data_IF_393574211015
#
_entry.id   IF_393574211015
#
_cell.length_a   1.000
_cell.length_b   1.000
_cell.length_c   1.000
_cell.angle_alpha   90.00
_cell.angle_beta   90.00
_cell.angle_gamma   90.00
#
_symmetry.space_group_name_H-M   'P 1'
#
loop_
_entity.id
_entity.type
_entity.pdbx_description
1 polymer ?
#
# COMPACT_ATOMS: atom_id res chain seq x y z
N UNK A 1 5.95 23.50 -7.66
CA UNK A 1 6.97 22.62 -6.89
C UNK A 1 6.72 22.51 -5.17
N UNK A 2 6.04 21.64 -4.61
CA UNK A 2 5.81 20.95 -3.14
C UNK A 2 7.40 20.24 -2.72
N UNK A 3 7.83 20.59 -1.69
CA UNK A 3 8.64 20.37 -0.63
C UNK A 3 8.22 19.11 0.09
N UNK A 4 8.96 18.10 -0.21
CA UNK A 4 8.28 16.83 0.63
C UNK A 4 8.82 17.00 2.02
N UNK A 5 7.85 16.34 3.02
CA UNK A 5 8.35 17.03 4.62
C UNK A 5 8.53 15.19 4.48
N UNK A 6 9.66 15.25 6.34
CA UNK A 6 10.34 14.01 6.36
C UNK A 6 9.11 13.81 7.26
N UNK A 7 9.00 12.60 7.80
CA UNK A 7 7.44 11.93 8.99
C UNK A 7 7.96 11.31 9.62
N UNK A 8 8.04 11.29 10.62
CA UNK A 8 8.41 10.89 12.28
C UNK A 8 7.35 9.69 12.15
N UNK A 9 8.47 9.03 13.21
CA UNK A 9 7.52 7.29 13.47
C UNK A 9 6.09 7.06 13.46
N UNK A 10 5.74 8.51 14.73
CA UNK A 10 4.24 8.76 14.90
C UNK A 10 3.42 8.85 13.57
N UNK A 11 3.98 10.01 12.65
CA UNK A 11 2.86 10.12 11.86
C UNK A 11 2.80 9.14 10.58
N UNK A 12 3.59 7.92 10.44
CA UNK A 12 3.75 7.03 9.84
C UNK A 12 2.58 6.03 10.66
N UNK A 13 2.79 5.69 11.57
CA UNK A 13 1.47 5.11 12.56
C UNK A 13 0.36 5.77 12.18
N UNK A 14 0.08 6.41 12.56
CA UNK A 14 -1.57 7.27 12.47
C UNK A 14 -2.07 7.70 11.08
N UNK A 15 -0.58 8.55 10.29
CA UNK A 15 -1.59 8.73 8.84
C UNK A 15 -1.55 8.03 8.09
N UNK A 16 -0.65 6.51 7.66
CA UNK A 16 -0.99 5.77 6.96
C UNK A 16 -2.25 5.50 6.19
N UNK A 17 -2.69 5.77 5.24
CA UNK A 17 -1.33 5.90 4.02
C UNK A 17 -1.02 6.33 3.48
N UNK A 18 -1.01 7.68 4.20
CA UNK A 18 -0.60 9.04 3.67
C UNK A 18 -0.88 10.10 2.49
N UNK A 19 -0.92 11.46 2.44
CA UNK A 19 -1.52 11.79 1.13
C UNK A 19 -0.67 11.70 -0.24
N UNK A 20 -1.72 11.46 -1.26
CA UNK A 20 -0.92 11.08 -2.20
C UNK A 20 -2.47 12.02 -3.41
N UNK A 21 -1.48 12.26 -4.40
CA UNK A 21 -1.90 13.21 -5.36
C UNK A 21 -3.07 12.51 -6.15
N UNK A 22 -4.15 12.94 -6.41
CA UNK A 22 -5.14 12.73 -7.23
C UNK A 22 -4.87 11.91 -8.84
N UNK A 23 -4.09 13.66 -9.01
CA UNK A 23 -2.98 13.50 -10.83
C UNK A 23 -2.19 13.09 -11.09
N UNK A 24 -1.38 12.90 -12.24
CA UNK A 24 -0.12 12.71 -12.05
C UNK A 24 1.12 13.64 -11.35
N UNK A 25 2.14 13.16 -10.92
CA UNK A 25 2.90 13.73 -10.89
C UNK A 25 4.64 13.26 -10.93
N UNK A 26 5.28 14.11 -10.95
CA UNK A 26 7.10 13.80 -10.80
C UNK A 26 7.63 13.68 -9.72
N UNK A 27 7.88 12.84 -8.70
CA UNK A 27 8.77 12.96 -7.52
C UNK A 27 10.51 13.29 -7.90
N UNK A 28 10.75 14.45 -7.50
CA UNK A 28 12.23 14.50 -8.83
C UNK A 28 12.88 15.24 -7.34
N UNK A 29 14.04 14.98 -6.29
CA UNK A 29 15.17 15.28 -5.91
C UNK A 29 14.60 16.02 -4.78
N UNK A 30 13.59 15.84 -3.85
CA UNK A 30 12.89 16.11 -2.63
C UNK A 30 11.61 16.46 -3.15
N UNK A 31 11.13 17.26 -4.24
CA UNK A 31 10.18 17.63 -4.82
C UNK A 31 8.91 17.33 -5.46
N UNK A 32 7.75 17.47 -5.12
CA UNK A 32 6.67 16.69 -5.85
C UNK A 32 6.64 18.07 -6.88
N UNK A 33 6.46 17.40 -8.26
CA UNK A 33 6.42 18.48 -9.76
C UNK A 33 5.48 17.94 -10.31
N UNK A 34 4.92 18.64 -11.38
CA UNK A 34 4.04 18.07 -12.81
C UNK A 34 5.15 17.34 -13.51
N UNK A 35 4.15 16.57 -13.81
CA UNK A 35 5.03 15.30 -14.67
C UNK A 35 4.43 15.70 -16.20
N UNK A 36 5.98 16.16 -16.73
CA UNK A 36 5.40 15.93 -18.33
C UNK A 36 5.03 15.33 -19.35
N UNK A 37 4.01 15.78 -19.99
CA UNK A 37 3.46 15.40 -20.99
C UNK A 37 4.38 14.14 -22.09
N UNK A 38 5.25 14.31 -21.97
CA UNK A 38 6.44 13.95 -23.05
C UNK A 38 7.68 13.10 -22.14
N UNK A 39 7.32 12.91 -20.74
CA UNK A 39 8.09 11.65 -20.22
C UNK A 39 8.08 10.47 -20.76
N UNK A 40 9.59 9.77 -20.70
CA UNK A 40 9.83 8.23 -21.44
C UNK A 40 10.00 7.59 -20.30
N UNK A 41 8.48 6.73 -20.44
CA UNK A 41 8.75 5.53 -19.63
C UNK A 41 9.39 4.27 -19.77
N UNK A 42 10.23 4.22 -20.94
CA UNK A 42 10.86 3.10 -21.67
C UNK A 42 11.95 2.25 -20.74
N UNK A 43 12.66 2.51 -20.08
CA UNK A 43 13.82 2.38 -18.84
C UNK A 43 12.96 2.00 -17.91
N UNK A 44 11.81 1.96 -17.61
CA UNK A 44 11.35 2.07 -16.10
C UNK A 44 9.74 0.45 -16.42
N UNK A 45 10.00 0.11 -14.79
CA UNK A 45 9.13 -0.94 -14.66
C UNK A 45 7.94 -0.30 -13.97
N UNK A 46 6.78 -0.94 -14.64
CA UNK A 46 5.33 -0.29 -14.09
C UNK A 46 5.08 -1.03 -12.20
N UNK A 47 4.48 -0.60 -11.70
CA UNK A 47 4.35 -1.53 -10.42
C UNK A 47 2.92 -0.38 -10.16
N UNK A 48 2.08 -1.00 -9.75
CA UNK A 48 0.40 -0.48 -8.74
C UNK A 48 0.66 0.03 -7.75
N UNK A 49 0.61 1.01 -7.50
CA UNK A 49 0.78 1.24 -6.20
C UNK A 49 -0.44 1.43 -5.50
N UNK A 50 -1.02 0.36 -4.02
CA UNK A 50 -1.89 0.01 -3.61
C UNK A 50 -2.58 1.09 -2.55
N UNK A 51 -1.11 1.73 -1.69
CA UNK A 51 -1.52 2.14 -0.66
C UNK A 51 -0.22 3.56 -0.26
N UNK A 52 0.61 3.22 0.52
CA UNK A 52 1.33 4.34 1.06
C UNK A 52 2.63 4.68 -0.08
N UNK A 53 2.56 3.37 -1.10
CA UNK A 53 3.52 3.95 -2.07
C UNK A 53 2.65 4.98 -2.91
N UNK A 54 1.30 5.22 -3.20
CA UNK A 54 1.11 6.23 -3.58
C UNK A 54 1.31 7.73 -3.47
N UNK A 55 2.19 7.69 -2.36
CA UNK A 55 2.37 9.22 -1.69
C UNK A 55 3.74 9.41 -2.07
N UNK A 56 3.71 10.67 -2.37
CA UNK A 56 5.55 11.27 -2.71
C UNK A 56 6.48 11.19 -1.79
N UNK A 57 5.59 11.35 -0.30
CA UNK A 57 6.53 11.05 0.84
C UNK A 57 7.18 9.73 1.33
N UNK A 58 6.62 8.69 0.95
CA UNK A 58 6.64 7.09 1.05
C UNK A 58 7.71 7.07 -0.24
N UNK A 59 7.78 7.60 -0.87
CA UNK A 59 8.82 7.21 -2.23
C UNK A 59 9.70 8.08 -2.24
N UNK A 60 9.63 9.27 -1.85
CA UNK A 60 10.70 9.66 -0.81
C UNK A 60 11.58 9.61 0.07
N UNK A 61 10.80 8.57 1.17
CA UNK A 61 11.55 8.10 2.22
C UNK A 61 12.35 6.49 1.46
N UNK A 62 11.81 6.06 0.84
CA UNK A 62 12.32 4.94 -0.23
C UNK A 62 13.60 5.01 -0.83
N UNK A 63 13.35 6.21 -1.64
CA UNK A 63 14.29 6.16 -2.76
C UNK A 63 15.22 7.48 -2.78
N UNK A 64 14.82 8.38 -1.68
CA UNK A 64 16.05 9.38 -0.73
C UNK A 64 16.05 10.80 -2.13
N UNK A 65 16.93 11.29 -1.30
CA UNK A 65 16.57 12.98 -2.11
C UNK A 65 16.81 12.94 -3.48
N UNK A 66 17.83 12.64 -4.29
CA UNK A 66 18.35 12.41 -5.64
C UNK A 66 17.41 11.61 -6.59
N UNK A 67 16.02 11.26 -5.76
CA UNK A 67 15.31 9.67 -6.48
C UNK A 67 14.47 10.75 -7.66
N UNK A 68 14.21 10.28 -8.54
CA UNK A 68 13.07 10.43 -9.73
C UNK A 68 12.16 9.59 -10.05
N UNK A 69 11.22 9.85 -9.85
CA UNK A 69 9.58 8.46 -10.08
C UNK A 69 8.39 9.30 -10.55
N UNK A 70 8.31 9.18 -11.84
CA UNK A 70 7.05 9.14 -12.50
C UNK A 70 6.09 8.80 -11.78
N UNK A 71 4.73 9.08 -11.72
CA UNK A 71 3.64 8.55 -11.29
C UNK A 71 2.65 8.84 -12.05
N UNK A 72 1.52 8.17 -12.60
CA UNK A 72 0.60 8.13 -13.21
C UNK A 72 -0.83 7.38 -12.79
N UNK A 73 -1.77 8.10 -12.49
CA UNK A 73 -3.18 7.67 -12.08
C UNK A 73 -3.97 6.54 -13.11
N UNK A 74 -4.79 5.50 -12.37
CA UNK A 74 -5.29 5.17 -13.12
C UNK A 74 -6.70 4.71 -12.64
N UNK A 75 -7.65 3.72 -12.82
CA UNK A 75 -8.60 3.11 -12.46
C UNK A 75 -9.06 1.52 -12.36
N UNK A 76 -8.73 1.09 -10.92
CA UNK A 76 -9.06 -0.07 -11.22
C UNK A 76 -10.45 -0.68 -10.77
N UNK A 77 -11.13 -1.97 -11.94
CA UNK A 77 -12.37 -2.41 -11.74
C UNK A 77 -12.20 -3.84 -10.70
N UNK A 78 -13.76 -3.56 -10.31
CA UNK A 78 -13.66 -5.25 -9.36
C UNK A 78 -12.90 -5.82 -8.15
N UNK A 79 -11.96 -4.36 -7.89
CA UNK A 79 -11.10 -4.07 -6.81
C UNK A 79 -11.56 -3.29 -5.55
N UNK A 80 -11.23 -3.51 -4.48
CA UNK A 80 -10.78 -2.86 -3.12
C UNK A 80 -9.63 -2.60 -2.81
N UNK A 81 -9.14 -1.58 -1.72
CA UNK A 81 -8.20 -1.43 -0.75
C UNK A 81 -8.24 -1.52 0.25
N UNK A 82 -8.46 -3.10 1.00
CA UNK A 82 -8.28 -3.81 2.22
C UNK A 82 -7.17 -3.65 3.27
N UNK A 83 -7.90 -3.51 4.57
CA UNK A 83 -6.86 -3.11 5.47
C UNK A 83 -5.85 -4.94 5.39
N UNK A 84 -4.35 -5.01 5.62
CA UNK A 84 -3.91 -6.56 5.83
C UNK A 84 -3.92 -7.24 7.13
N UNK A 85 -4.02 -8.88 7.18
CA UNK A 85 -4.04 -9.29 8.57
C UNK A 85 -2.35 -8.98 9.23
N UNK A 86 -1.68 -8.31 9.15
CA UNK A 86 -0.66 -7.32 9.49
C UNK A 86 -0.56 -6.36 10.23
N UNK A 87 1.18 -6.11 11.36
CA UNK A 87 1.08 -4.51 11.46
C UNK A 87 2.55 -4.63 11.35
N UNK A 88 2.57 -3.30 10.81
CA UNK A 88 4.21 -2.72 10.55
C UNK A 88 4.76 -2.50 11.72
N UNK A 89 6.58 -2.46 11.52
CA UNK A 89 7.02 -2.23 12.33
C UNK A 89 7.10 -1.07 13.20
N UNK A 90 6.43 0.02 12.51
CA UNK A 90 6.14 1.44 12.96
C UNK A 90 4.97 1.58 13.63
N UNK A 91 4.36 0.22 13.45
CA UNK A 91 2.54 0.29 14.13
C UNK A 91 1.31 0.50 13.37
N UNK A 92 1.85 0.50 12.05
CA UNK A 92 0.20 0.76 11.22
C UNK A 92 -0.21 -1.07 10.86
N UNK A 93 -1.25 -0.82 10.53
CA UNK A 93 -2.09 -2.12 9.98
C UNK A 93 -1.50 -1.54 8.34
N UNK A 94 -0.92 -2.63 7.80
CA UNK A 94 -0.85 -2.14 6.09
C UNK A 94 -2.13 -2.64 5.50
N UNK A 95 -2.10 -2.21 3.84
CA UNK A 95 -3.08 -2.37 3.09
C UNK A 95 -2.30 -3.38 2.00
N UNK A 96 -4.01 -3.95 1.16
CA UNK A 96 -3.54 -4.45 -0.38
C UNK A 96 -4.75 -3.85 -0.93
N UNK A 97 -4.51 -4.86 -2.86
CA UNK A 97 -5.44 -5.07 -2.74
C UNK A 97 -6.12 -6.25 -2.59
N UNK A 98 -7.76 -6.08 -2.86
CA UNK A 98 -8.65 -7.30 -2.81
C UNK A 98 -9.67 -7.10 -3.67
N UNK A 99 -10.24 -8.68 -4.28
CA UNK A 99 -11.60 -8.32 -5.30
C UNK A 99 -12.74 -7.90 -4.71
N UNK A 100 -12.90 -7.56 -5.51
CA UNK A 100 -14.73 -6.77 -4.88
C UNK A 100 -15.22 -6.34 -6.59
N UNK A 101 -15.98 -7.92 -6.74
CA UNK A 101 -16.57 -7.23 -7.95
C UNK A 101 -18.02 -6.15 -7.97
N UNK A 102 -17.50 -5.76 -8.96
CA UNK A 102 -18.28 -4.27 -9.01
C UNK A 102 -17.49 -2.67 -8.54
N UNK A 103 -16.68 -3.21 -7.76
CA UNK A 103 -16.20 -2.31 -7.15
C UNK A 103 -15.32 -1.69 -8.28
N UNK A 104 -14.97 0.19 -8.08
CA UNK A 104 -14.16 0.58 -8.94
C UNK A 104 -13.24 1.68 -8.07
N UNK A 105 -11.57 1.63 -8.09
CA UNK A 105 -11.18 2.76 -6.95
C UNK A 105 -9.76 3.28 -8.29
N UNK A 106 -9.43 4.44 -7.83
CA UNK A 106 -8.93 5.10 -7.79
C UNK A 106 -7.15 4.93 -7.91
N UNK A 107 -5.86 4.11 -8.56
CA UNK A 107 -4.83 4.05 -7.82
C UNK A 107 -3.53 4.41 -8.55
N UNK A 108 -2.33 4.50 -8.75
CA UNK A 108 -1.38 5.16 -9.47
C UNK A 108 -0.74 4.26 -9.60
N UNK A 109 0.22 4.16 -10.82
CA UNK A 109 1.33 3.66 -11.17
C UNK A 109 2.56 4.26 -10.68
N UNK A 110 3.23 3.68 -10.34
CA UNK A 110 5.17 4.20 -9.85
C UNK A 110 5.85 3.52 -11.13
N UNK A 111 6.39 3.78 -11.75
CA UNK A 111 7.11 3.77 -12.69
C UNK A 111 8.61 4.10 -12.17
N UNK A 112 9.11 2.75 -11.57
CA UNK A 112 10.53 2.29 -11.36
C UNK A 112 11.62 1.80 -11.90
N UNK A 113 12.99 2.48 -12.15
CA UNK A 113 14.29 2.05 -12.35
C UNK A 113 14.31 0.38 -11.90
N UNK A 114 15.67 0.04 -12.02
CA UNK A 114 15.55 -1.73 -11.87
C UNK A 114 16.43 -1.37 -10.19
N UNK A 115 17.33 -0.73 -10.09
CA UNK A 115 17.70 0.27 -8.77
C UNK A 115 16.32 -0.04 -7.51
N UNK A 116 15.20 1.01 -8.20
CA UNK A 116 14.50 1.92 -7.60
C UNK A 116 13.73 0.34 -6.99
N UNK A 117 13.51 -0.56 -7.64
CA UNK A 117 12.53 -1.93 -8.05
C UNK A 117 13.00 -2.78 -6.85
N UNK A 118 14.46 -3.02 -6.81
CA UNK A 118 15.31 -4.00 -6.03
C UNK A 118 14.88 -3.58 -4.78
N UNK A 119 14.97 -1.65 -4.12
CA UNK A 119 14.82 -1.45 -2.86
C UNK A 119 13.37 -1.27 -2.82
N UNK A 120 12.42 -1.43 -3.69
CA UNK A 120 10.94 -1.38 -3.44
C UNK A 120 10.84 -3.04 -2.77
N UNK A 121 11.12 -3.64 -3.58
CA UNK A 121 11.12 -5.61 -2.98
C UNK A 121 11.76 -5.42 -1.69
N UNK A 122 13.41 -4.96 -1.52
CA UNK A 122 13.33 -5.02 0.23
C UNK A 122 12.45 -4.38 1.15
N UNK A 123 11.85 -3.28 0.38
CA UNK A 123 11.19 -2.64 1.87
C UNK A 123 9.55 -3.37 1.90
N UNK A 124 9.14 -3.68 0.94
CA UNK A 124 8.00 -4.71 0.55
C UNK A 124 8.42 -6.44 1.32
N UNK A 125 9.22 -6.48 2.03
CA UNK A 125 9.66 -7.62 2.13
C UNK A 125 8.83 -8.91 1.67
N UNK A 126 9.47 -8.98 0.29
CA UNK A 126 9.19 -9.62 -1.08
C UNK A 126 9.57 -11.35 -0.64
N UNK A 127 8.22 -12.07 -0.66
CA UNK A 127 8.28 -13.12 -0.33
C UNK A 127 7.64 -13.47 1.05
N UNK A 128 7.99 -12.42 2.40
CA UNK A 128 7.57 -12.64 3.24
C UNK A 128 6.17 -12.16 3.85
N UNK A 129 6.32 -10.72 3.21
CA UNK A 129 4.46 -10.08 3.53
C UNK A 129 3.95 -10.05 2.66
N UNK A 130 4.65 -10.16 1.10
CA UNK A 130 4.12 -9.82 -0.40
C UNK A 130 4.90 -10.56 -0.74
N UNK A 131 3.48 -11.44 -2.06
CA UNK A 131 4.05 -11.67 -3.23
C UNK A 131 4.05 -10.89 -4.66
N UNK A 132 5.06 -11.10 -5.16
CA UNK A 132 5.13 -10.33 -6.36
C UNK A 132 3.86 -10.58 -7.32
N UNK A 133 3.42 -9.64 -8.17
CA UNK A 133 2.46 -10.24 -8.98
C UNK A 133 1.97 -9.30 -10.17
N UNK A 134 1.44 -9.96 -11.21
CA UNK A 134 1.28 -9.13 -12.49
C UNK A 134 0.17 -9.09 -12.83
N UNK A 135 -0.64 -7.86 -12.84
CA UNK A 135 -1.84 -7.21 -12.74
C UNK A 135 -2.60 -7.90 -14.09
N UNK A 136 -3.69 -7.97 -14.06
CA UNK A 136 -4.31 -8.20 -15.49
C UNK A 136 -5.00 -7.02 -16.43
N UNK A 137 -4.36 -6.53 -17.49
CA UNK A 137 -4.64 -5.19 -18.05
C UNK A 137 -6.16 -4.97 -17.91
N UNK A 138 -6.88 -5.91 -18.22
CA UNK A 138 -8.26 -5.64 -18.62
C UNK A 138 -8.91 -5.11 -17.51
N UNK A 139 -8.59 -5.53 -16.22
CA UNK A 139 -8.75 -4.30 -15.01
C UNK A 139 -8.82 -3.22 -14.93
N UNK A 140 -7.48 -2.60 -15.81
CA UNK A 140 -6.63 -1.47 -15.39
C UNK A 140 -7.55 -0.48 -17.05
N UNK A 141 -7.66 0.80 -16.26
CA UNK A 141 -7.65 2.31 -17.81
C UNK A 141 -7.00 3.39 -16.89
N UNK A 142 -6.39 3.59 -17.94
CA UNK A 142 -5.40 4.93 -18.11
C UNK A 142 -6.25 6.23 -17.80
N UNK A 143 -5.78 7.08 -16.59
CA UNK A 143 -6.76 8.64 -16.61
C UNK A 143 -5.85 9.80 -16.99
N UNK A 144 -4.54 9.10 -17.85
CA UNK A 144 -3.35 10.01 -18.02
C UNK A 144 -3.00 9.64 -19.30
N UNK A 145 -1.49 9.38 -19.10
CA UNK A 145 -0.77 8.85 -19.65
C UNK A 145 -0.88 7.37 -20.50
N UNK A 146 -0.35 6.52 -21.59
CA UNK A 146 -0.89 5.20 -21.75
C UNK A 146 -0.27 4.38 -20.46
N UNK A 147 -0.97 3.25 -20.88
CA UNK A 147 -0.81 1.71 -19.86
C UNK A 147 0.54 1.21 -20.42
N UNK A 148 1.04 0.90 -19.19
CA UNK A 148 2.26 -0.03 -19.81
C UNK A 148 1.94 -1.20 -20.27
N UNK A 149 3.28 -2.33 -20.89
CA UNK A 149 2.61 -3.45 -21.52
C UNK A 149 2.41 -4.37 -20.67
N UNK A 150 3.17 -4.58 -19.29
CA UNK A 150 3.06 -5.51 -18.34
C UNK A 150 2.91 -4.36 -17.27
N UNK A 151 1.92 -4.60 -16.13
CA UNK A 151 1.78 -4.03 -14.63
C UNK A 151 2.13 -4.64 -13.21
N UNK A 152 2.91 -4.59 -12.75
CA UNK A 152 3.38 -5.60 -11.82
C UNK A 152 2.56 -4.89 -10.21
N UNK A 153 2.70 -5.49 -9.25
CA UNK A 153 2.20 -4.98 -7.95
C UNK A 153 2.79 -5.96 -6.88
N UNK A 154 2.07 -5.64 -5.26
CA UNK A 154 2.24 -6.32 -4.06
C UNK A 154 0.70 -6.73 -3.46
N UNK A 155 1.06 -8.38 -3.84
CA UNK A 155 -0.14 -8.60 -2.80
C UNK A 155 0.03 -9.56 -1.74
N UNK A 156 -0.37 -8.73 -0.57
CA UNK A 156 -0.47 -9.18 1.05
C UNK A 156 -0.09 -11.01 0.98
N UNK A 157 0.39 -11.67 1.29
CA UNK A 157 0.61 -13.45 2.19
C UNK A 157 -0.61 -13.85 3.35
N UNK A 158 -0.43 -12.50 4.02
CA UNK A 158 -1.37 -12.62 5.35
C UNK A 158 -3.02 -12.61 5.10
N UNK A 159 -3.57 -12.20 3.84
CA UNK A 159 -4.33 -11.61 3.51
C UNK A 159 -4.98 -10.38 4.03
N UNK A 160 -6.67 -10.53 4.07
CA UNK A 160 -7.37 -9.23 4.52
C UNK A 160 -7.52 -9.54 6.07
N UNK A 161 -7.44 -8.48 6.55
CA UNK A 161 -8.22 -8.04 8.28
C UNK A 161 -9.17 -8.41 8.63
N UNK A 162 -9.61 -9.64 10.07
CA UNK A 162 -10.67 -10.32 10.21
C UNK A 162 -10.67 -10.09 11.60
N UNK A 163 -9.98 -9.66 12.49
CA UNK A 163 -9.64 -10.09 13.80
C UNK A 163 -10.68 -10.53 14.25
N UNK A 164 -12.20 -9.82 14.88
CA UNK A 164 -13.38 -9.71 15.52
C UNK A 164 -14.41 -10.52 14.60
N UNK A 165 -14.22 -10.91 13.34
CA UNK A 165 -15.20 -11.88 12.31
C UNK A 165 -16.15 -11.48 11.59
N UNK A 166 -16.05 -9.80 11.39
CA UNK A 166 -16.90 -9.10 10.56
C UNK A 166 -16.56 -8.24 9.54
N UNK A 167 -14.58 -8.55 9.49
CA UNK A 167 -13.68 -8.25 7.96
C UNK A 167 -14.47 -9.25 6.87
N UNK A 168 -13.47 -8.61 5.43
CA UNK A 168 -12.54 -7.89 5.27
C UNK A 168 -13.02 -6.24 5.71
N UNK A 169 -12.34 -5.19 5.99
CA UNK A 169 -12.68 -3.69 5.94
C UNK A 169 -11.69 -3.42 4.62
N UNK A 170 -12.62 -2.05 4.28
CA UNK A 170 -12.24 -1.69 3.45
C UNK A 170 -10.85 -0.08 3.57
N UNK A 171 -9.66 0.15 3.46
CA UNK A 171 -8.84 1.13 3.44
C UNK A 171 -10.04 2.61 3.83
N UNK A 172 -10.43 3.46 4.46
CA UNK A 172 -11.51 4.55 4.49
C UNK A 172 -10.76 5.70 3.46
N UNK A 173 -9.69 5.60 3.44
CA UNK A 173 -8.90 6.78 3.21
C UNK A 173 -8.79 6.76 1.42
N UNK A 174 -8.65 5.06 1.18
CA UNK A 174 -8.93 5.61 0.04
C UNK A 174 -10.35 5.56 -1.26
N UNK A 175 -10.81 5.99 -1.58
CA UNK A 175 -12.27 6.07 -1.76
C UNK A 175 -12.33 4.79 -3.42
N UNK A 176 -13.50 4.58 -3.21
CA UNK A 176 -14.03 3.47 -4.09
C UNK A 176 -15.35 3.31 -4.36
N UNK A 177 -15.99 3.58 -5.66
CA UNK A 177 -17.18 3.66 -5.97
C UNK A 177 -17.59 1.92 -6.17
N UNK A 178 -19.04 2.23 -5.49
CA UNK A 178 -19.97 0.36 -5.39
C UNK A 178 -18.99 -0.44 -4.52
N UNK A 179 -18.39 0.53 -3.51
CA UNK A 179 -17.52 -0.37 -2.46
C UNK A 179 -18.08 -1.25 -1.78
N UNK A 180 -17.84 -2.81 -1.76
CA UNK A 180 -18.77 -3.81 -0.93
C UNK A 180 -18.12 -4.40 0.59
N UNK A 181 -17.05 -3.31 0.58
CA UNK A 181 -16.42 -4.16 2.14
C UNK A 181 -16.92 -3.15 3.33
N UNK A 182 -16.95 -3.11 4.66
CA UNK A 182 -17.04 -1.59 5.52
C UNK A 182 -15.83 -0.88 5.63
N UNK A 183 -15.75 0.35 5.39
CA UNK A 183 -14.69 1.18 5.52
C UNK A 183 -13.99 1.47 6.92
N UNK A 184 -12.96 1.29 7.05
CA UNK A 184 -12.42 1.62 8.20
C UNK A 184 -11.05 2.31 8.02
N UNK A 185 -10.86 3.29 9.00
CA UNK A 185 -9.78 4.25 8.69
C UNK A 185 -8.46 3.54 10.08
N UNK A 186 -7.56 3.91 9.70
CA UNK A 186 -6.04 3.16 10.29
C UNK A 186 -6.17 2.97 11.74
N UNK A 187 -6.96 4.29 12.34
CA UNK A 187 -7.21 4.75 13.79
C UNK A 187 -8.09 3.49 14.42
N UNK A 188 -9.00 3.11 13.55
CA UNK A 188 -10.07 2.31 14.00
C UNK A 188 -9.59 0.87 13.93
N UNK A 189 -9.13 0.71 13.23
CA UNK A 189 -8.06 -1.06 13.11
C UNK A 189 -6.73 -1.11 14.08
N UNK A 190 -6.31 -0.01 14.37
CA UNK A 190 -5.37 0.05 15.17
C UNK A 190 -6.08 -0.05 16.90
N UNK A 191 -7.37 0.44 17.16
CA UNK A 191 -7.71 0.50 18.08
C UNK A 191 -8.65 -0.76 18.26
N UNK A 192 -8.90 -1.69 17.36
CA UNK A 192 -9.49 -3.01 16.89
C UNK A 192 -8.26 -4.25 18.00
N UNK A 193 -7.25 -3.65 17.36
CA UNK A 193 -6.45 -4.47 17.71
C UNK A 193 -5.56 -4.34 19.08
N UNK A 194 -5.94 -3.02 19.56
CA UNK A 194 -5.19 -2.47 21.03
C UNK A 194 -6.59 -3.25 22.20
N UNK A 195 -7.72 -3.16 21.74
CA UNK A 195 -9.06 -3.43 22.59
C UNK A 195 -8.57 -5.24 22.46
N UNK A 196 -8.47 -6.09 21.72
CA UNK A 196 -8.76 -7.26 21.42
C UNK A 196 -6.68 -7.77 22.12
N UNK A 197 -5.90 -7.44 21.64
CA UNK A 197 -4.37 -7.74 22.42
C UNK A 197 -3.76 -6.94 22.88
N UNK A 198 -3.69 -5.20 23.10
CA UNK A 198 -3.15 -4.55 23.92
C UNK A 198 -3.79 -4.76 25.61
N UNK A 199 -2.26 -5.08 26.14
CA UNK A 199 -1.81 -4.91 27.60
C UNK A 199 -1.11 -4.21 28.19
N UNK A 200 -1.20 -3.97 29.36
CA UNK A 200 -0.17 -2.97 30.14
C UNK A 200 0.06 -2.16 29.98
N UNK A 201 -0.66 -1.16 28.89
CA UNK A 201 -0.56 0.40 28.61
C UNK A 201 -1.56 1.14 28.54
N UNK A 202 -1.96 2.13 28.84
CA UNK A 202 -2.91 3.35 29.26
C UNK A 202 -3.81 3.42 28.20
N UNK A 203 -3.41 3.69 26.71
CA UNK A 203 -3.68 4.15 25.84
C UNK A 203 -3.13 3.39 24.25
N UNK A 204 -3.91 4.13 23.30
CA UNK A 204 -3.13 3.88 21.95
C UNK A 204 -2.08 4.36 21.46
N UNK A 205 -1.44 5.69 22.11
CA UNK A 205 -0.43 5.90 21.69
C UNK A 205 0.98 5.30 22.27
N UNK A 206 0.46 5.23 23.72
CA UNK A 206 1.88 4.74 24.42
C UNK A 206 2.04 2.88 23.87
N UNK A 207 0.30 2.34 23.24
CA UNK A 207 0.48 0.93 22.51
C UNK A 207 1.32 1.08 21.40
N UNK A 208 0.95 1.86 20.80
CA UNK A 208 1.87 2.15 19.27
C UNK A 208 3.49 2.29 19.39
N UNK A 209 3.77 3.34 20.46
CA UNK A 209 5.12 3.42 20.97
C UNK A 209 5.91 1.56 21.78
N UNK A 210 4.61 1.11 22.11
CA UNK A 210 5.35 0.12 22.94
C UNK A 210 5.63 -1.01 21.69
N UNK A 211 4.66 -1.13 20.45
CA UNK A 211 4.26 -1.67 19.44
C UNK A 211 6.10 -1.99 18.20
N UNK A 212 6.14 -0.39 18.53
CA UNK A 212 7.05 0.24 18.29
C UNK A 212 8.81 -0.74 18.45
N UNK A 213 8.83 -0.34 19.93
CA UNK A 213 9.71 -0.94 20.51
C UNK A 213 10.27 -2.46 20.77
N UNK A 214 9.19 -2.94 20.59
CA UNK A 214 8.71 -4.56 20.78
C UNK A 214 9.01 -5.34 20.26
N UNK A 215 9.97 -6.35 19.29
CA UNK A 215 9.88 -7.38 17.84
C UNK A 215 8.65 -8.60 18.07
N UNK A 216 8.67 -8.63 19.63
CA UNK A 216 8.49 -10.19 20.15
C UNK A 216 6.62 -9.98 20.23
N UNK A 217 6.42 -8.87 20.33
CA UNK A 217 4.73 -8.80 20.62
C UNK A 217 4.35 -7.80 18.95
N UNK A 218 5.11 -7.54 18.19
CA UNK A 218 4.70 -7.37 16.97
C UNK A 218 4.51 -8.70 16.68
N UNK A 219 5.35 -9.98 16.77
CA UNK A 219 5.48 -11.22 16.37
C UNK A 219 3.94 -11.73 16.68
N UNK A 220 3.88 -11.80 18.15
CA UNK A 220 2.72 -12.57 18.32
C UNK A 220 1.38 -11.67 18.14
N UNK A 221 1.17 -10.30 17.47
CA UNK A 221 0.22 -9.51 17.29
C UNK A 221 -0.14 -10.21 15.87
N UNK A 222 1.05 -10.14 14.72
CA UNK A 222 0.77 -10.83 13.20
C UNK A 222 0.52 -12.62 13.56
N UNK A 223 0.95 -12.91 14.19
CA UNK A 223 0.34 -14.62 14.25
C UNK A 223 -1.15 -14.60 14.29
N UNK A 224 -1.35 -13.82 15.77
CA UNK A 224 -2.96 -13.71 16.18
C UNK A 224 -3.92 -13.38 14.92
N UNK A 225 -3.73 -12.30 14.00
CA UNK A 225 -4.35 -11.52 13.06
C UNK A 225 -4.14 -12.29 11.79
N UNK A 226 -3.27 -13.05 11.67
CA UNK A 226 -3.19 -14.17 11.12
C UNK A 226 -4.12 -15.51 10.70
N UNK A 227 -4.50 -15.76 11.63
CA UNK A 227 -5.24 -17.00 12.36
C UNK A 227 -6.66 -17.26 11.69
N UNK A 228 -6.65 -15.22 11.87
CA UNK A 228 -8.41 -15.18 11.28
C UNK A 228 -8.62 -14.17 9.63
N UNK A 229 -7.35 -14.42 9.16
CA UNK A 229 -7.24 -13.33 8.24
C UNK A 229 -8.51 -14.18 6.97
N UNK A 230 -8.52 -13.54 6.17
CA UNK A 230 -9.13 -13.41 4.88
C UNK A 230 -8.61 -13.57 4.01
N UNK A 231 -7.87 -15.01 2.57
CA UNK A 231 -7.85 -15.30 1.24
C UNK A 231 -8.61 -14.34 0.61
N UNK A 232 -8.06 -14.05 -0.64
CA UNK A 232 -8.54 -13.25 -1.70
C UNK A 232 -9.21 -15.13 -2.68
N UNK A 233 -9.94 -14.03 -3.15
CA UNK A 233 -10.28 -15.50 -4.11
C UNK A 233 -10.62 -15.20 -5.88
N UNK A 234 -10.12 -15.74 -6.54
CA UNK A 234 -10.28 -15.20 -7.94
C UNK A 234 -9.92 -13.83 -8.27
N UNK A 235 -8.85 -13.90 -7.33
CA UNK A 235 -7.91 -11.72 -8.05
C UNK A 235 -7.82 -11.79 -9.32
N UNK A 236 -7.84 -10.38 -9.69
CA UNK A 236 -7.34 -9.71 -11.07
C UNK A 236 -5.71 -9.72 -11.53
N UNK A 237 -5.31 -10.50 -10.28
CA UNK A 237 -3.88 -10.79 -11.18
C UNK A 237 -3.48 -12.13 -10.83
N UNK A 238 -2.54 -12.54 -11.43
CA UNK A 238 -1.68 -13.58 -10.69
C UNK A 238 0.25 -13.67 -10.00
N UNK A 239 0.19 -14.29 -9.46
CA UNK A 239 2.15 -14.41 -8.71
C UNK A 239 2.57 -14.62 -10.00
N UNK A 240 4.12 -13.58 -10.06
CA UNK A 240 4.76 -13.55 -10.91
C UNK A 240 6.07 -14.05 -10.38
N UNK A 241 7.26 -15.26 -11.62
CA UNK A 241 8.42 -15.13 -10.89
C UNK A 241 9.41 -13.98 -11.72
N UNK A 242 9.03 -13.32 -12.46
CA UNK A 242 9.70 -12.33 -12.87
C UNK A 242 10.54 -11.10 -11.88
N UNK A 243 11.38 -11.34 -11.98
CA UNK A 243 11.53 -9.86 -10.45
C UNK A 243 12.20 -9.09 -10.91
N UNK A 244 12.46 -8.96 -12.35
CA UNK A 244 12.81 -8.01 -12.70
C UNK A 244 12.13 -7.07 -13.95
N UNK A 245 10.95 -7.36 -14.41
CA UNK A 245 9.46 -6.51 -14.75
C UNK A 245 9.63 -6.85 -16.38
#
# INVERSE_FOLDING_TARGET
MLKIPKMTMRERAFGYPYEAPEGAYLLKNGYQLALPDTYDFSSRVAVLSVGSNRAPAQLYRKFGEQAEVPVTPVAVKDCDIVHVANLADYGAVPCSAFPSPGASIMLNIAWLTGQQLEIMHATESLGEAYDWIEWDLSAITALSHRLPTRLFGYAAIAGAFNLCGDGPFALEKIAAKDRQFTAASQQVMQQQIFAALGSGVADIYQWVEHVQSDADLRREIRQRLTEKAVQPAKPPWQKSDDLEG
#
